data_IF_217255768119
#
_entry.id   IF_217255768119
#
_cell.length_a   1.000
_cell.length_b   1.000
_cell.length_c   1.000
_cell.angle_alpha   90.00
_cell.angle_beta   90.00
_cell.angle_gamma   90.00
#
_symmetry.space_group_name_H-M   'P 1'
#
loop_
_entity.id
_entity.type
_entity.pdbx_description
1 polymer ?
#
# COMPACT_ATOMS: atom_id res chain seq x y z
N UNK A 1 51.79 -9.80 -19.76
CA UNK A 1 52.03 -8.58 -20.92
C UNK A 1 50.72 -8.83 -22.24
N UNK A 2 49.48 -9.12 -21.56
CA UNK A 2 48.32 -9.38 -22.37
C UNK A 2 47.42 -8.05 -22.19
N UNK A 3 47.43 -7.57 -23.42
CA UNK A 3 46.89 -6.31 -23.82
C UNK A 3 45.34 -6.38 -24.07
N UNK A 4 44.43 -5.54 -22.88
CA UNK A 4 43.12 -5.39 -23.28
C UNK A 4 42.73 -4.69 -24.24
N UNK A 5 42.01 -4.57 -25.26
CA UNK A 5 41.80 -4.07 -26.10
C UNK A 5 40.94 -3.58 -25.63
N UNK A 6 41.16 -1.95 -26.05
CA UNK A 6 40.32 -0.72 -25.89
C UNK A 6 39.37 -0.22 -26.85
N UNK A 7 38.12 -1.62 -26.94
CA UNK A 7 37.03 -1.25 -28.13
C UNK A 7 36.11 -0.40 -27.28
N UNK A 8 36.29 1.11 -27.14
CA UNK A 8 34.99 1.80 -27.36
C UNK A 8 34.62 2.08 -28.53
N UNK A 9 33.06 1.50 -28.58
CA UNK A 9 32.58 1.25 -29.86
C UNK A 9 31.38 0.35 -30.14
N UNK A 10 31.42 -0.74 -29.26
CA UNK A 10 30.86 -1.96 -29.94
C UNK A 10 29.77 -1.83 -28.63
N UNK A 11 29.67 -1.25 -27.59
CA UNK A 11 28.63 -1.27 -26.44
C UNK A 11 27.59 -0.33 -26.91
N UNK A 12 27.55 1.16 -27.64
CA UNK A 12 27.03 1.72 -27.67
C UNK A 12 25.65 1.69 -28.75
N UNK A 13 26.37 0.66 -30.00
CA UNK A 13 25.07 0.10 -30.96
C UNK A 13 24.29 -0.82 -30.48
N UNK A 14 24.77 -1.88 -29.38
CA UNK A 14 24.11 -2.96 -28.78
C UNK A 14 23.19 -2.24 -27.37
N UNK A 15 23.21 -0.90 -26.89
CA UNK A 15 22.35 -0.73 -25.87
C UNK A 15 21.35 0.12 -27.00
N UNK A 16 21.51 0.70 -28.70
CA UNK A 16 20.74 1.12 -29.08
C UNK A 16 19.41 0.28 -29.60
N UNK A 17 20.09 -0.88 -30.20
CA UNK A 17 19.40 -2.11 -30.53
C UNK A 17 18.42 -2.45 -28.91
N UNK A 18 19.18 -2.33 -27.34
CA UNK A 18 18.26 -2.95 -26.15
C UNK A 18 16.92 -1.84 -26.42
N UNK A 19 17.37 -0.83 -26.52
CA UNK A 19 16.22 0.96 -26.67
C UNK A 19 14.96 0.31 -27.85
N UNK A 20 15.37 -0.38 -28.37
CA UNK A 20 14.58 -0.46 -30.21
C UNK A 20 13.66 -1.11 -29.31
N UNK A 21 14.11 -2.41 -28.82
CA UNK A 21 13.07 -3.96 -28.22
C UNK A 21 12.36 -3.93 -26.92
N UNK A 22 12.83 -2.38 -26.26
CA UNK A 22 12.30 -1.87 -25.39
C UNK A 22 11.34 -1.28 -26.30
N UNK A 23 10.52 -1.57 -26.68
CA UNK A 23 8.97 -0.97 -26.96
C UNK A 23 8.45 -0.92 -25.18
N UNK A 24 8.38 0.60 -24.58
CA UNK A 24 7.40 0.20 -23.23
C UNK A 24 6.00 -0.10 -24.05
N UNK A 25 5.94 -1.40 -23.99
CA UNK A 25 4.48 -1.84 -23.94
C UNK A 25 3.30 -1.28 -22.63
N UNK A 26 3.62 0.05 -22.38
CA UNK A 26 2.92 1.24 -21.87
C UNK A 26 1.76 0.32 -22.49
N UNK A 27 1.05 -0.90 -22.34
CA UNK A 27 -0.82 -0.88 -22.15
C UNK A 27 -1.08 0.64 -21.39
N UNK A 28 -1.32 1.54 -22.63
CA UNK A 28 -2.24 3.11 -22.57
C UNK A 28 -3.14 2.20 -21.70
N UNK A 29 -3.36 2.50 -20.33
CA UNK A 29 -4.08 2.65 -19.23
C UNK A 29 -5.09 3.64 -19.70
N UNK A 30 -6.55 2.81 -19.89
CA UNK A 30 -7.26 4.07 -20.59
C UNK A 30 -7.43 5.66 -20.13
N UNK A 31 -7.41 6.36 -20.58
CA UNK A 31 -6.95 7.83 -19.83
C UNK A 31 -8.17 8.02 -19.08
N UNK A 32 -8.13 8.32 -17.80
CA UNK A 32 -8.89 8.47 -16.58
C UNK A 32 -9.93 8.90 -17.38
N UNK A 33 -11.12 8.02 -17.76
CA UNK A 33 -12.43 9.03 -18.22
C UNK A 33 -12.80 10.04 -17.25
N UNK A 34 -13.21 11.22 -17.46
CA UNK A 34 -13.65 12.19 -16.36
C UNK A 34 -14.18 11.55 -15.15
N UNK A 35 -13.61 11.68 -13.99
CA UNK A 35 -14.05 10.93 -12.85
C UNK A 35 -15.36 11.01 -12.42
N UNK A 36 -15.64 10.12 -12.11
CA UNK A 36 -17.50 10.15 -12.02
C UNK A 36 -17.63 10.59 -11.15
N UNK A 37 -18.44 11.83 -11.34
CA UNK A 37 -18.63 12.76 -9.99
C UNK A 37 -18.40 12.31 -8.53
N UNK A 38 -17.48 11.97 -8.33
CA UNK A 38 -17.26 11.35 -6.52
C UNK A 38 -18.89 12.10 -5.94
N UNK A 39 -19.19 13.37 -6.05
CA UNK A 39 -20.81 13.90 -5.51
C UNK A 39 -21.77 13.02 -5.74
N UNK A 40 -21.59 12.35 -7.34
CA UNK A 40 -23.02 12.15 -8.03
C UNK A 40 -23.37 10.55 -7.52
N UNK A 41 -22.16 9.77 -7.24
CA UNK A 41 -22.14 8.59 -7.05
C UNK A 41 -22.29 8.83 -5.17
N UNK A 42 -21.59 9.72 -4.64
CA UNK A 42 -22.21 9.26 -3.13
C UNK A 42 -23.37 9.71 -3.10
N UNK A 43 -23.95 10.83 -3.72
CA UNK A 43 -25.57 11.00 -3.51
C UNK A 43 -25.96 9.78 -3.87
N UNK A 44 -26.02 9.20 -4.72
CA UNK A 44 -26.83 8.22 -5.59
C UNK A 44 -27.09 7.33 -4.25
N UNK A 45 -25.70 6.85 -3.80
CA UNK A 45 -25.72 5.56 -2.37
C UNK A 45 -25.93 6.14 -1.26
N UNK A 46 -26.39 7.09 -1.19
CA UNK A 46 -26.90 7.68 -0.02
C UNK A 46 -28.68 7.83 0.11
N UNK A 47 -29.36 7.81 -1.47
CA UNK A 47 -30.54 7.45 -1.85
C UNK A 47 -30.64 6.36 -1.85
N UNK A 48 -29.91 5.27 -2.08
CA UNK A 48 -30.35 4.09 -1.54
C UNK A 48 -29.70 3.25 -0.74
N UNK A 49 -29.43 4.07 0.20
CA UNK A 49 -29.23 3.60 1.88
C UNK A 49 -30.54 4.38 2.16
N UNK A 50 -30.86 5.47 1.86
CA UNK A 50 -32.04 6.35 2.66
C UNK A 50 -33.28 5.51 2.33
N UNK A 51 -33.32 4.69 1.24
CA UNK A 51 -34.66 4.01 0.39
C UNK A 51 -34.85 2.69 1.06
N UNK A 52 -33.53 1.86 1.80
CA UNK A 52 -33.33 0.69 1.94
C UNK A 52 -33.73 0.91 3.78
N UNK A 53 -33.30 1.92 4.13
CA UNK A 53 -33.52 2.16 5.76
C UNK A 53 -35.06 2.89 5.94
N UNK A 54 -35.67 3.27 4.65
CA UNK A 54 -36.79 3.96 4.67
C UNK A 54 -38.14 2.62 4.50
N UNK A 55 -37.52 1.74 3.75
CA UNK A 55 -38.56 0.50 3.61
C UNK A 55 -38.35 -0.50 4.65
N UNK A 56 -37.70 -0.31 5.53
CA UNK A 56 -37.39 -1.45 6.93
C UNK A 56 -38.57 -0.57 7.61
N UNK A 57 -38.53 0.87 8.04
CA UNK A 57 -38.90 1.49 9.26
C UNK A 57 -40.49 1.15 8.37
N UNK A 58 -40.97 1.38 7.78
CA UNK A 58 -42.35 1.16 6.95
C UNK A 58 -42.54 0.03 7.37
N UNK A 59 -41.80 -1.38 7.59
CA UNK A 59 -42.42 -2.86 8.15
C UNK A 59 -42.44 -2.67 9.45
N UNK A 60 -41.96 -2.00 9.92
CA UNK A 60 -42.24 -2.53 11.64
C UNK A 60 -43.16 -1.43 12.39
N UNK A 61 -43.21 -0.13 11.55
CA UNK A 61 -44.41 0.04 12.41
C UNK A 61 -44.21 1.23 13.82
N UNK A 62 -43.31 2.03 13.34
CA UNK A 62 -43.14 3.24 14.62
C UNK A 62 -41.88 3.71 13.92
N UNK A 63 -41.68 5.08 14.71
CA UNK A 63 -40.66 6.34 15.14
C UNK A 63 -39.58 5.73 15.53
N UNK A 64 -39.65 4.48 16.17
CA UNK A 64 -38.00 3.87 16.75
C UNK A 64 -37.34 3.05 15.63
N UNK A 65 -38.34 2.55 14.31
CA UNK A 65 -37.76 2.47 12.93
C UNK A 65 -36.85 3.54 12.35
N UNK A 66 -37.16 4.48 12.39
CA UNK A 66 -36.37 5.52 11.25
C UNK A 66 -35.42 6.43 12.66
N UNK A 67 -35.23 6.00 13.89
CA UNK A 67 -34.21 6.27 15.03
C UNK A 67 -32.71 4.98 14.48
N UNK A 68 -33.51 3.99 14.18
CA UNK A 68 -31.83 2.98 14.11
C UNK A 68 -31.84 2.81 12.76
N UNK A 69 -32.49 3.42 11.90
CA UNK A 69 -32.31 3.24 10.13
C UNK A 69 -31.27 4.80 9.95
N UNK A 70 -31.65 5.83 10.71
CA UNK A 70 -30.40 6.95 10.60
C UNK A 70 -29.27 6.64 11.22
N UNK A 71 -29.13 6.20 12.45
CA UNK A 71 -27.82 5.41 12.99
C UNK A 71 -27.30 5.08 12.40
N UNK A 72 -27.93 3.53 11.91
CA UNK A 72 -27.12 2.69 10.97
C UNK A 72 -26.51 3.66 10.13
N UNK A 73 -27.02 4.11 9.30
CA UNK A 73 -26.81 4.86 7.68
C UNK A 73 -25.69 6.17 8.61
N UNK A 74 -26.03 6.78 9.26
CA UNK A 74 -24.98 7.64 9.72
C UNK A 74 -23.50 6.52 9.96
N UNK A 75 -23.94 5.68 10.84
CA UNK A 75 -22.46 5.23 11.49
C UNK A 75 -21.80 4.30 10.28
N UNK A 76 -22.54 4.02 9.25
CA UNK A 76 -21.92 3.28 7.66
C UNK A 76 -21.12 4.55 7.46
N UNK A 77 -21.73 5.34 7.10
CA UNK A 77 -21.47 6.74 6.27
C UNK A 77 -19.61 6.59 6.85
N UNK A 78 -20.19 7.05 8.03
CA UNK A 78 -18.80 7.97 9.16
C UNK A 78 -17.66 6.58 9.13
N UNK A 79 -18.44 5.42 9.31
CA UNK A 79 -17.34 4.06 8.87
C UNK A 79 -16.31 4.52 7.52
N UNK A 80 -17.20 5.03 6.48
CA UNK A 80 -16.60 4.54 5.02
C UNK A 80 -16.00 6.30 4.82
N UNK A 81 -16.19 7.28 5.76
CA UNK A 81 -15.64 8.55 5.49
C UNK A 81 -14.56 8.54 6.36
N UNK A 82 -14.10 7.37 7.56
CA UNK A 82 -12.87 7.32 8.20
C UNK A 82 -12.33 5.96 7.39
N UNK A 83 -12.84 5.43 6.50
CA UNK A 83 -11.92 4.07 5.62
C UNK A 83 -11.74 5.55 4.14
N UNK A 84 -11.84 6.54 3.77
CA UNK A 84 -11.38 7.45 3.05
C UNK A 84 -9.43 7.09 2.88
N UNK A 85 -9.31 6.71 1.53
CA UNK A 85 -8.20 6.42 1.52
C UNK A 85 -6.67 7.43 1.75
N UNK A 86 -6.44 7.49 2.69
CA UNK A 86 -5.09 8.26 2.96
C UNK A 86 -4.08 7.98 2.35
N UNK A 87 -3.79 9.16 0.71
CA UNK A 87 -3.02 8.91 -0.36
C UNK A 87 -1.39 8.62 0.35
N UNK A 88 -1.27 9.27 1.14
CA UNK A 88 0.54 8.73 1.78
C UNK A 88 0.38 7.45 2.62
N UNK A 89 -0.75 6.97 2.98
CA UNK A 89 -0.62 5.28 3.18
C UNK A 89 -0.25 4.97 2.04
N UNK A 90 -1.46 5.23 1.15
CA UNK A 90 -1.07 4.14 0.09
C UNK A 90 -0.02 3.94 -0.69
N UNK A 91 1.07 5.39 -0.68
CA UNK A 91 2.24 5.54 -1.61
C UNK A 91 3.05 4.52 -0.25
N UNK A 92 3.16 5.30 0.75
CA UNK A 92 3.78 4.03 1.84
C UNK A 92 3.57 2.43 1.79
N UNK A 93 2.43 1.86 1.23
CA UNK A 93 2.61 0.49 0.61
C UNK A 93 3.10 0.14 -0.47
N UNK A 94 3.07 0.82 -1.65
CA UNK A 94 3.89 0.67 -2.98
C UNK A 94 5.55 1.16 -2.69
N UNK A 95 5.89 1.73 -1.57
CA UNK A 95 7.34 1.71 -1.63
C UNK A 95 7.89 0.85 -0.93
N UNK A 96 7.51 0.34 -0.04
CA UNK A 96 7.48 -1.17 0.98
C UNK A 96 7.22 -2.27 0.21
N UNK A 97 6.29 -2.43 -0.93
CA UNK A 97 6.16 -3.48 -1.96
C UNK A 97 7.11 -3.65 -3.23
N UNK A 98 7.52 -2.19 -3.25
CA UNK A 98 8.65 -2.22 -4.72
C UNK A 98 9.92 -2.41 -4.20
N UNK A 99 10.02 -1.99 -2.70
CA UNK A 99 11.46 -1.81 -2.20
C UNK A 99 12.60 -3.22 -2.44
N UNK A 100 12.12 -4.28 -2.17
CA UNK A 100 12.91 -5.35 -2.23
C UNK A 100 13.30 -5.51 -3.71
N UNK A 101 12.28 -5.56 -4.86
CA UNK A 101 13.06 -5.04 -6.45
C UNK A 101 13.83 -4.06 -6.48
N UNK A 102 13.85 -2.82 -5.82
CA UNK A 102 15.08 -2.21 -6.24
C UNK A 102 16.27 -2.77 -5.18
N UNK A 103 15.92 -3.15 -4.14
CA UNK A 103 17.34 -3.65 -3.73
C UNK A 103 18.14 -4.71 -4.67
N UNK A 104 17.28 -5.76 -5.15
CA UNK A 104 18.04 -6.29 -6.06
C UNK A 104 18.69 -6.02 -7.72
N UNK A 105 17.84 -4.81 -8.10
CA UNK A 105 18.34 -4.39 -8.84
C UNK A 105 19.51 -3.43 -9.00
N UNK A 106 19.09 -2.20 -7.87
CA UNK A 106 20.68 -1.66 -7.18
C UNK A 106 22.14 -2.71 -6.92
N UNK A 107 21.64 -4.14 -6.52
CA UNK A 107 23.02 -5.12 -6.24
C UNK A 107 23.15 -5.55 -7.61
N UNK A 108 22.54 -5.63 -8.71
CA UNK A 108 22.96 -5.87 -10.08
C UNK A 108 23.76 -4.80 -10.52
N UNK A 109 23.02 -3.63 -10.17
CA UNK A 109 23.61 -2.68 -11.37
C UNK A 109 25.08 -2.23 -10.34
N UNK A 110 25.26 -2.14 -9.05
CA UNK A 110 26.39 -1.86 -8.69
C UNK A 110 27.45 -3.09 -8.66
N UNK A 111 27.17 -4.21 -9.01
CA UNK A 111 27.93 -5.51 -9.12
C UNK A 111 28.20 -5.68 -10.44
N UNK A 112 27.82 -4.62 -11.52
CA UNK A 112 28.16 -4.48 -12.75
C UNK A 112 29.15 -3.20 -13.00
N UNK A 113 29.60 -2.84 -11.81
CA UNK A 113 30.78 -1.75 -11.85
C UNK A 113 29.70 0.16 -12.24
N UNK A 114 28.72 -0.03 -12.47
CA UNK A 114 27.83 1.06 -12.28
C UNK A 114 27.80 1.73 -10.67
N UNK A 115 28.65 3.25 -10.93
CA UNK A 115 28.43 4.44 -9.86
C UNK A 115 26.82 4.25 -9.14
N UNK A 116 26.62 4.96 -7.67
CA UNK A 116 25.33 4.26 -6.89
C UNK A 116 24.42 5.73 -7.58
N UNK A 117 25.00 6.75 -7.89
CA UNK A 117 24.11 7.46 -8.67
C UNK A 117 23.77 7.46 -10.43
N UNK A 118 24.84 6.58 -10.64
CA UNK A 118 23.83 5.97 -12.16
C UNK A 118 23.23 5.00 -12.17
N UNK A 119 23.08 4.20 -10.97
CA UNK A 119 22.49 2.89 -10.36
C UNK A 119 21.05 3.18 -9.93
N UNK A 120 20.78 4.66 -9.05
CA UNK A 120 19.82 5.11 -8.34
C UNK A 120 18.86 5.71 -9.38
N UNK A 121 19.18 6.00 -10.97
CA UNK A 121 18.60 6.77 -11.81
C UNK A 121 18.37 5.65 -12.63
N UNK A 122 18.99 4.73 -12.87
CA UNK A 122 18.58 3.16 -13.50
C UNK A 122 17.46 2.93 -13.07
N UNK A 123 17.71 2.41 -11.83
CA UNK A 123 16.58 1.38 -11.51
C UNK A 123 15.31 2.57 -10.57
N UNK A 124 15.68 3.86 -10.53
CA UNK A 124 14.38 4.71 -9.98
C UNK A 124 13.38 4.75 -11.46
N UNK A 125 14.39 5.03 -13.11
CA UNK A 125 13.53 4.50 -14.53
C UNK A 125 12.98 3.70 -14.41
N UNK A 126 13.15 2.32 -14.44
CA UNK A 126 12.92 0.91 -14.08
C UNK A 126 11.72 0.73 -13.58
N UNK A 127 11.79 1.07 -11.84
CA UNK A 127 10.60 0.46 -11.44
C UNK A 127 9.46 1.85 -11.31
N UNK A 128 9.87 3.34 -11.64
CA UNK A 128 8.75 4.07 -11.73
C UNK A 128 7.71 4.14 -9.71
N UNK A 129 6.68 4.80 -9.63
CA UNK A 129 5.99 5.50 -8.90
C UNK A 129 6.54 6.07 -7.69
N UNK A 130 5.72 5.89 -6.38
CA UNK A 130 6.63 6.91 -5.80
C UNK A 130 8.21 5.83 -5.46
N UNK A 131 8.31 5.16 -5.42
CA UNK A 131 9.56 4.77 -5.20
C UNK A 131 10.97 5.21 -5.72
N UNK A 132 10.39 4.95 -7.41
CA UNK A 132 11.56 5.45 -8.50
C UNK A 132 11.26 6.91 -8.33
N UNK A 133 10.45 7.44 -8.00
CA UNK A 133 10.76 9.18 -7.74
C UNK A 133 11.72 9.36 -6.28
N UNK A 134 11.49 9.06 -5.42
CA UNK A 134 12.42 9.47 -4.32
C UNK A 134 14.11 8.55 -4.80
N UNK A 135 14.33 7.64 -5.65
CA UNK A 135 15.25 7.39 -5.90
C UNK A 135 15.79 8.26 -7.28
N UNK A 136 15.01 8.59 -7.98
CA UNK A 136 15.84 9.46 -8.80
C UNK A 136 16.09 11.25 -8.32
N UNK A 137 14.94 11.47 -7.29
CA UNK A 137 15.40 12.99 -6.41
C UNK A 137 16.63 12.57 -5.68
N UNK A 138 17.07 11.72 -4.77
CA UNK A 138 18.39 11.51 -4.44
C UNK A 138 19.33 11.51 -5.29
N UNK A 139 18.99 10.65 -6.24
CA UNK A 139 20.44 10.41 -7.62
C UNK A 139 20.82 11.84 -8.25
N UNK A 140 19.95 13.14 -8.43
CA UNK A 140 19.87 14.58 -8.55
C UNK A 140 20.30 15.13 -7.37
N UNK A 141 20.22 15.12 -6.32
CA UNK A 141 20.87 15.35 -5.57
C UNK A 141 21.94 15.38 -4.98
N UNK A 142 22.48 13.91 -5.45
CA UNK A 142 24.21 13.68 -5.66
C UNK A 142 24.76 14.20 -6.53
N UNK A 143 23.88 14.29 -7.57
CA UNK A 143 24.76 15.08 -9.16
C UNK A 143 25.01 16.27 -8.74
N UNK A 144 24.16 16.86 -7.57
CA UNK A 144 24.32 18.40 -7.42
C UNK A 144 25.52 18.30 -6.65
N UNK A 145 26.30 17.29 -5.94
CA UNK A 145 27.17 17.49 -5.10
C UNK A 145 26.64 17.50 -3.36
N UNK A 146 25.44 17.53 -3.86
CA UNK A 146 24.60 17.31 -2.15
C UNK A 146 25.45 16.17 -1.31
N UNK A 147 25.61 16.21 -0.30
CA UNK A 147 25.90 15.36 0.88
C UNK A 147 25.64 14.71 1.00
N UNK A 148 26.00 12.93 0.95
CA UNK A 148 25.51 12.10 0.78
C UNK A 148 24.25 11.52 1.90
N UNK A 149 24.48 11.95 3.05
CA UNK A 149 23.57 11.79 4.00
C UNK A 149 22.33 12.41 4.12
N UNK A 150 22.43 14.07 3.56
CA UNK A 150 21.59 14.71 3.30
C UNK A 150 20.68 14.43 2.38
N UNK A 151 20.93 14.22 1.31
CA UNK A 151 20.43 13.84 0.10
C UNK A 151 19.49 12.34 0.42
N UNK A 152 19.87 11.65 1.65
CA UNK A 152 19.42 10.53 2.00
C UNK A 152 18.04 11.52 3.63
N UNK A 153 18.26 12.31 3.54
CA UNK A 153 17.89 12.97 5.02
C UNK A 153 16.49 13.19 4.90
N UNK A 154 15.62 13.43 3.66
CA UNK A 154 14.01 13.71 2.98
C UNK A 154 13.30 12.42 2.62
N UNK A 155 14.02 11.38 2.55
CA UNK A 155 13.19 10.23 1.86
C UNK A 155 12.44 9.58 2.98
N UNK A 156 11.46 9.03 2.50
CA UNK A 156 10.30 8.57 3.60
C UNK A 156 11.21 7.37 4.77
N UNK A 157 10.94 7.22 5.99
CA UNK A 157 11.55 6.41 6.71
C UNK A 157 11.48 4.68 6.69
N UNK A 158 10.35 4.17 5.63
CA UNK A 158 11.08 3.24 4.98
C UNK A 158 12.31 2.80 3.93
N UNK A 159 12.88 3.78 3.40
CA UNK A 159 13.92 3.88 2.69
C UNK A 159 14.96 4.36 3.31
N UNK A 160 15.04 4.62 4.98
CA UNK A 160 16.55 4.81 5.61
C UNK A 160 17.41 3.98 5.98
N UNK A 161 16.62 2.97 5.88
CA UNK A 161 17.90 1.75 5.37
C UNK A 161 18.40 1.30 4.32
N UNK A 162 18.05 1.91 3.70
CA UNK A 162 18.38 1.45 2.16
C UNK A 162 19.57 2.93 1.66
N UNK A 163 19.50 4.04 2.30
CA UNK A 163 19.78 5.08 2.16
C UNK A 163 21.59 5.04 3.19
N UNK A 164 20.84 4.29 4.73
CA UNK A 164 22.25 3.97 5.12
C UNK A 164 23.40 2.91 4.61
N UNK A 165 22.91 2.36 3.92
CA UNK A 165 23.45 0.42 3.21
C UNK A 165 24.43 1.60 1.89
N UNK A 166 23.51 2.27 1.19
CA UNK A 166 24.30 2.76 0.21
C UNK A 166 24.97 4.43 -0.05
N UNK A 167 24.62 4.71 1.31
CA UNK A 167 26.24 5.85 1.92
C UNK A 167 27.67 5.38 2.45
N UNK A 168 27.02 4.22 3.22
CA UNK A 168 28.71 3.28 3.85
C UNK A 168 28.81 2.49 2.44
N UNK A 169 28.14 2.26 1.42
CA UNK A 169 28.92 1.64 0.26
C UNK A 169 29.66 2.64 -0.96
N UNK A 170 28.87 4.09 -0.77
CA UNK A 170 29.78 5.29 -1.55
C UNK A 170 30.85 5.55 -0.46
N UNK A 171 31.20 5.95 0.94
CA UNK A 171 32.43 5.69 1.63
C UNK A 171 33.28 5.17 1.46
N UNK A 172 32.90 3.60 0.97
CA UNK A 172 33.62 2.49 1.81
C UNK A 172 34.65 1.37 0.32
N UNK A 173 33.68 2.12 -0.75
CA UNK A 173 34.23 1.37 -2.04
C UNK A 173 34.20 -0.35 -2.04
N UNK A 174 33.25 -1.03 -0.71
CA UNK A 174 33.38 -2.67 -0.36
C UNK A 174 32.10 -2.86 -1.42
N UNK A 175 31.86 -4.41 -1.51
CA UNK A 175 31.11 -4.82 -2.28
C UNK A 175 29.31 -5.02 -1.48
N UNK A 176 28.81 -3.62 -1.48
CA UNK A 176 27.65 -3.49 -0.94
C UNK A 176 26.43 -4.77 -1.52
N UNK A 177 26.51 -5.68 -2.47
CA UNK A 177 26.08 -6.29 -3.28
C UNK A 177 25.44 -7.63 -2.02
N UNK A 178 25.91 -7.63 -1.08
CA UNK A 178 25.94 -8.65 -0.04
C UNK A 178 24.72 -7.71 1.03
N UNK A 179 24.95 -6.44 1.79
CA UNK A 179 24.28 -5.90 2.44
C UNK A 179 22.71 -5.50 1.82
N UNK A 180 22.56 -5.21 0.43
CA UNK A 180 21.39 -5.22 0.03
C UNK A 180 20.56 -6.37 -0.58
N UNK A 181 21.39 -7.97 -0.73
CA UNK A 181 20.57 -9.32 -0.74
C UNK A 181 20.18 -9.33 0.93
N UNK A 182 20.69 -9.00 2.03
CA UNK A 182 20.01 -9.34 2.89
C UNK A 182 18.85 -7.92 3.13
N UNK A 183 19.21 -7.07 3.16
CA UNK A 183 18.38 -5.87 3.09
C UNK A 183 16.71 -6.52 2.17
N UNK A 184 16.63 -6.89 0.67
CA UNK A 184 15.73 -7.46 -0.06
C UNK A 184 14.98 -8.45 0.70
N UNK A 185 16.11 -9.74 1.34
CA UNK A 185 15.48 -10.36 2.46
C UNK A 185 14.73 -10.10 3.36
N UNK A 186 15.39 -9.35 4.19
CA UNK A 186 14.57 -8.55 5.28
C UNK A 186 12.96 -8.15 5.18
N UNK A 187 13.17 -7.25 3.75
CA UNK A 187 11.91 -6.57 3.58
C UNK A 187 11.04 -7.61 2.90
N UNK A 188 11.30 -8.43 2.34
CA UNK A 188 10.32 -9.59 2.00
C UNK A 188 10.08 -10.50 3.23
N UNK A 189 10.46 -10.55 4.60
CA UNK A 189 10.44 -11.28 5.23
C UNK A 189 9.15 -10.62 5.97
N UNK A 190 9.46 -9.71 6.32
CA UNK A 190 8.75 -8.56 6.93
C UNK A 190 7.09 -8.15 5.94
N UNK A 191 7.19 -8.47 4.58
CA UNK A 191 5.65 -8.40 3.59
C UNK A 191 5.01 -9.84 4.11
N UNK A 192 5.85 -10.96 4.11
CA UNK A 192 5.25 -12.17 4.32
C UNK A 192 4.68 -12.08 5.56
N UNK A 193 5.23 -11.52 6.74
CA UNK A 193 4.33 -11.60 8.07
C UNK A 193 3.03 -10.35 8.04
N UNK A 194 3.28 -9.41 7.40
CA UNK A 194 2.29 -8.92 7.28
C UNK A 194 1.46 -9.68 6.82
N UNK A 195 1.29 -10.26 5.85
CA UNK A 195 0.15 -11.01 4.77
C UNK A 195 -0.16 -11.78 6.01
N UNK A 196 0.41 -12.83 6.41
CA UNK A 196 0.18 -14.09 7.07
C UNK A 196 -0.76 -12.78 8.47
N UNK A 197 -0.26 -12.23 8.75
CA UNK A 197 -0.95 -11.21 10.01
C UNK A 197 -2.37 -10.82 9.49
N UNK A 198 -2.49 -10.61 8.50
CA UNK A 198 -4.25 -10.36 7.64
C UNK A 198 -4.70 -11.12 7.28
N UNK A 199 -4.42 -12.44 7.35
CA UNK A 199 -4.95 -13.79 7.01
C UNK A 199 -5.39 -14.05 8.23
N UNK A 200 -4.68 -13.95 9.33
CA UNK A 200 -5.36 -14.38 10.71
C UNK A 200 -6.88 -13.59 11.23
N UNK A 201 -6.52 -12.26 10.10
CA UNK A 201 -7.46 -11.22 11.30
C UNK A 201 -8.51 -11.14 10.36
N UNK A 202 -9.00 -11.65 9.24
CA UNK A 202 -9.69 -12.33 8.11
C UNK A 202 -10.90 -13.28 8.96
N UNK A 203 -9.60 -14.45 9.38
CA UNK A 203 -10.70 -15.03 10.11
C UNK A 203 -11.76 -15.05 10.93
N UNK A 204 -11.29 -13.79 12.18
CA UNK A 204 -11.67 -13.04 13.15
C UNK A 204 -13.20 -12.43 12.61
N UNK A 205 -12.63 -11.14 11.40
CA UNK A 205 -13.77 -10.94 10.61
C UNK A 205 -14.89 -11.37 9.99
N UNK A 206 -14.94 -13.08 9.74
CA UNK A 206 -16.00 -13.65 9.42
C UNK A 206 -16.63 -14.19 10.14
N UNK A 207 -16.55 -13.99 11.35
CA UNK A 207 -17.02 -14.66 12.70
C UNK A 207 -17.88 -13.32 13.43
N UNK A 208 -17.40 -12.18 13.34
CA UNK A 208 -18.04 -11.22 13.67
C UNK A 208 -19.29 -10.77 12.93
N UNK A 209 -19.56 -10.89 11.73
CA UNK A 209 -20.91 -10.69 11.39
C UNK A 209 -22.28 -11.71 12.20
N UNK A 210 -21.64 -12.99 11.90
CA UNK A 210 -22.51 -14.03 12.86
C UNK A 210 -22.40 -13.81 14.27
N UNK A 211 -21.66 -13.20 15.16
CA UNK A 211 -21.53 -13.05 16.61
C UNK A 211 -22.68 -11.76 16.66
N UNK A 212 -22.55 -10.77 15.64
CA UNK A 212 -23.91 -9.38 15.50
C UNK A 212 -24.93 -9.67 15.51
N UNK A 213 -25.33 -10.66 14.46
CA UNK A 213 -26.41 -11.46 14.05
C UNK A 213 -27.08 -12.08 15.08
N UNK A 214 -26.36 -13.56 15.73
CA UNK A 214 -26.63 -13.95 16.92
C UNK A 214 -27.07 -13.16 18.26
N UNK A 215 -26.62 -12.15 18.51
CA UNK A 215 -26.21 -11.81 20.14
C UNK A 215 -27.90 -11.07 20.14
N UNK A 216 -28.65 -10.30 19.19
CA UNK A 216 -30.09 -9.93 19.35
C UNK A 216 -31.18 -11.05 18.99
N UNK A 217 -30.94 -12.16 18.60
CA UNK A 217 -31.49 -13.32 18.17
C UNK A 217 -31.27 -13.97 19.86
N UNK A 218 -30.59 -14.08 20.39
CA UNK A 218 -30.08 -14.88 21.70
C UNK A 218 -30.96 -13.72 22.82
N UNK A 219 -31.16 -11.96 23.14
CA UNK A 219 -31.63 -11.60 23.95
C UNK A 219 -32.85 -11.68 23.37
N UNK A 220 -33.33 -12.04 22.54
CA UNK A 220 -35.01 -12.14 22.20
C UNK A 220 -35.40 -13.34 22.59
N UNK A 221 -34.80 -14.69 22.29
CA UNK A 221 -35.46 -15.82 21.95
C UNK A 221 -34.87 -16.49 23.77
N UNK A 222 -33.59 -16.11 24.26
CA UNK A 222 -33.01 -16.89 25.87
C UNK A 222 -33.28 -15.89 26.89
N UNK A 223 -33.44 -14.13 26.99
CA UNK A 223 -32.59 -14.03 27.89
C UNK A 223 -33.87 -13.07 28.42
N UNK A 224 -34.91 -12.13 27.06
CA UNK A 224 -36.24 -11.60 28.13
C UNK A 224 -37.30 -12.95 28.30
N UNK A 225 -37.48 -13.67 27.66
CA UNK A 225 -38.40 -14.71 28.42
C UNK A 225 -37.93 -15.06 29.64
N UNK A 226 -36.66 -15.46 30.18
CA UNK A 226 -35.81 -16.20 31.44
C UNK A 226 -36.10 -15.06 32.55
N UNK A 227 -35.91 -13.32 32.01
CA UNK A 227 -36.19 -12.51 33.23
C UNK A 227 -37.60 -12.41 33.22
N UNK A 228 -38.53 -12.61 32.31
CA UNK A 228 -39.74 -12.46 32.66
C UNK A 228 -40.04 -13.11 33.45
N UNK A 229 -39.79 -14.73 33.50
CA UNK A 229 -40.38 -15.71 34.47
C UNK A 229 -39.96 -15.81 35.86
N UNK A 230 -38.83 -15.04 36.16
CA UNK A 230 -38.11 -14.80 37.28
C UNK A 230 -38.86 -13.59 37.93
N UNK A 231 -39.24 -12.89 37.37
CA UNK A 231 -39.57 -11.52 37.26
C UNK A 231 -41.38 -11.88 38.41
N UNK A 232 -41.96 -12.65 37.46
CA UNK A 232 -43.64 -12.86 37.36
C UNK A 232 -43.18 -13.93 39.27
N UNK A 233 -42.00 -14.98 39.51
CA UNK A 233 -41.81 -15.69 40.63
C UNK A 233 -41.37 -14.92 41.66
N UNK A 234 -40.95 -13.81 41.47
CA UNK A 234 -40.17 -12.62 42.86
C UNK A 234 -41.43 -11.67 42.55
N UNK A 235 -42.16 -11.00 42.22
CA UNK A 235 -43.38 -10.48 42.76
C UNK A 235 -44.72 -10.61 42.41
N UNK A 236 -44.85 -12.35 42.49
CA UNK A 236 -46.09 -12.62 42.59
C UNK A 236 -46.12 -13.16 43.95
#
# INVERSE_FOLDING_TARGET
MALWPRGVGAGAARWAALRATAEPGAARLPAPGPAPDAGRERLRRWVLAAALGGAGALLTGGTAGVVVGGVLAVGVERVLRARAPDEEAADRVLLVRDLPAACDLLGVCLSAGLPVEGALEAVGGAVGGPLGEQLRSVAALSRLGADPRRAWAEVPVELAGLGRVLVRAGESGATVAGSLRTLAAESRATARAATQAAVQRAGVWVLAPLGACFLPAFLCLGVAPLVLGIAEDVLG
#
